data_IF_559041695011
#
_entry.id   IF_559041695011
#
_cell.length_a   1.000
_cell.length_b   1.000
_cell.length_c   1.000
_cell.angle_alpha   90.00
_cell.angle_beta   90.00
_cell.angle_gamma   90.00
#
_symmetry.space_group_name_H-M   'P 1'
#
loop_
_entity.id
_entity.type
_entity.pdbx_description
1 polymer ?
#
# COMPACT_ATOMS: atom_id res chain seq x y z
N UNK A 1 24.98 -29.15 -29.09
CA UNK A 1 25.01 -30.12 -27.71
C UNK A 1 24.27 -28.91 -26.67
N UNK A 2 22.85 -29.31 -26.13
CA UNK A 2 22.54 -28.50 -25.08
C UNK A 2 23.74 -28.27 -23.81
N UNK A 3 23.35 -27.28 -23.79
CA UNK A 3 24.37 -26.62 -22.47
C UNK A 3 23.94 -27.07 -21.46
N UNK A 4 25.00 -27.11 -20.23
CA UNK A 4 24.33 -27.18 -19.10
C UNK A 4 23.82 -25.48 -18.69
N UNK A 5 22.56 -25.65 -17.96
CA UNK A 5 22.48 -24.60 -17.45
C UNK A 5 21.84 -24.64 -16.44
N UNK A 6 22.33 -23.78 -14.95
CA UNK A 6 22.46 -23.88 -13.69
C UNK A 6 21.26 -22.96 -13.16
N UNK A 7 20.57 -23.49 -12.46
CA UNK A 7 19.42 -22.07 -12.13
C UNK A 7 19.03 -22.38 -10.07
N UNK A 8 18.21 -21.49 -9.66
CA UNK A 8 18.37 -21.65 -8.34
C UNK A 8 17.13 -22.01 -7.86
N UNK A 9 16.30 -23.05 -6.94
CA UNK A 9 15.41 -23.61 -6.06
C UNK A 9 14.79 -22.15 -5.85
N UNK A 10 13.74 -22.40 -5.16
CA UNK A 10 13.32 -21.90 -4.43
C UNK A 10 13.98 -21.19 -2.74
N UNK A 11 14.40 -21.89 -2.15
CA UNK A 11 15.27 -22.16 -1.00
C UNK A 11 16.30 -21.89 -1.34
N UNK A 12 16.95 -21.62 -2.95
CA UNK A 12 18.55 -20.68 -3.16
C UNK A 12 19.33 -21.86 -3.40
N UNK A 13 18.87 -23.34 -3.19
CA UNK A 13 19.65 -24.74 -3.85
C UNK A 13 20.00 -25.01 -5.37
N UNK A 14 21.45 -25.34 -5.90
CA UNK A 14 21.10 -25.48 -6.70
C UNK A 14 19.98 -26.35 -7.52
N UNK A 15 19.78 -26.10 -9.36
CA UNK A 15 18.99 -26.76 -9.89
C UNK A 15 19.44 -26.63 -11.48
N UNK A 16 19.95 -28.04 -11.98
CA UNK A 16 20.60 -28.14 -13.13
C UNK A 16 19.02 -28.16 -14.06
N UNK A 17 19.89 -27.53 -15.47
CA UNK A 17 18.34 -27.59 -16.46
C UNK A 17 19.50 -27.96 -17.60
N UNK A 18 19.18 -29.35 -18.37
CA UNK A 18 19.36 -29.82 -19.18
C UNK A 18 18.56 -30.36 -19.99
N UNK A 19 18.00 -30.21 -21.29
CA UNK A 19 17.61 -30.61 -22.08
C UNK A 19 15.64 -30.46 -22.07
N UNK A 20 15.57 -29.24 -21.24
CA UNK A 20 14.05 -29.16 -20.89
C UNK A 20 13.36 -29.92 -19.52
N UNK A 21 14.47 -30.43 -19.30
CA UNK A 21 14.29 -31.31 -17.61
C UNK A 21 15.37 -30.75 -16.24
N UNK A 22 14.03 -30.03 -15.29
CA UNK A 22 15.07 -29.84 -14.22
C UNK A 22 15.45 -31.14 -13.18
N UNK A 23 16.46 -30.76 -13.06
CA UNK A 23 17.21 -31.63 -11.74
C UNK A 23 17.63 -30.87 -10.04
N UNK A 24 16.93 -31.41 -9.39
CA UNK A 24 17.34 -30.62 -7.83
C UNK A 24 18.59 -31.82 -7.59
N UNK A 25 19.19 -31.03 -6.44
CA UNK A 25 20.49 -31.16 -5.78
C UNK A 25 20.44 -32.49 -4.55
N UNK A 26 20.37 -33.49 -4.98
CA UNK A 26 20.09 -34.63 -3.87
C UNK A 26 21.70 -34.32 -2.74
N UNK A 27 22.33 -34.69 -3.39
CA UNK A 27 23.94 -35.03 -1.83
C UNK A 27 25.34 -34.29 -3.00
N UNK A 28 25.79 -33.95 -2.11
CA UNK A 28 27.25 -34.05 -2.52
C UNK A 28 28.16 -35.22 -2.35
N UNK A 29 29.32 -35.92 -3.00
CA UNK A 29 29.91 -36.89 -2.46
C UNK A 29 31.48 -36.96 -3.12
N UNK A 30 32.21 -36.94 -2.07
CA UNK A 30 33.65 -36.59 -2.83
C UNK A 30 33.62 -35.08 -3.76
N UNK A 31 34.08 -35.11 -4.84
CA UNK A 31 34.63 -33.80 -6.04
C UNK A 31 33.25 -33.75 -6.81
N UNK A 32 31.88 -34.53 -6.41
CA UNK A 32 31.05 -34.56 -7.26
C UNK A 32 29.66 -34.00 -6.54
N UNK A 33 28.56 -33.68 -7.50
CA UNK A 33 27.19 -33.24 -6.73
C UNK A 33 26.43 -34.01 -7.64
N UNK A 34 25.31 -34.77 -6.52
CA UNK A 34 24.20 -35.55 -7.14
C UNK A 34 23.17 -35.11 -7.72
N UNK A 35 22.65 -34.90 -8.47
CA UNK A 35 21.09 -34.67 -8.76
C UNK A 35 20.18 -35.54 -9.29
N UNK A 36 18.88 -34.97 -8.91
CA UNK A 36 17.75 -36.02 -8.75
C UNK A 36 16.89 -35.00 -9.84
N UNK A 37 15.94 -35.94 -11.14
CA UNK A 37 14.76 -35.22 -11.55
C UNK A 37 13.92 -34.40 -10.22
N UNK A 38 13.19 -33.18 -10.88
CA UNK A 38 12.28 -32.42 -10.00
C UNK A 38 11.48 -33.33 -10.08
N UNK A 39 10.88 -33.93 -10.75
CA UNK A 39 9.42 -35.57 -10.42
C UNK A 39 9.87 -36.44 -9.68
N UNK A 40 9.20 -36.33 -8.95
CA UNK A 40 9.58 -37.36 -7.50
C UNK A 40 9.15 -39.18 -8.21
N UNK A 41 8.17 -38.71 -9.36
CA UNK A 41 8.12 -40.47 -9.77
C UNK A 41 9.40 -40.90 -11.29
N UNK A 42 9.87 -40.02 -11.36
CA UNK A 42 11.08 -40.19 -12.27
C UNK A 42 12.45 -40.69 -11.40
N UNK A 43 12.81 -41.24 -11.70
CA UNK A 43 14.37 -41.91 -11.00
C UNK A 43 15.34 -41.63 -11.92
N UNK A 44 15.27 -40.27 -12.55
CA UNK A 44 16.21 -39.80 -13.79
C UNK A 44 17.24 -39.27 -12.61
N UNK A 45 18.81 -39.58 -12.92
CA UNK A 45 20.14 -38.86 -12.24
C UNK A 45 20.91 -38.34 -12.54
N UNK A 46 21.48 -37.17 -12.65
CA UNK A 46 23.10 -36.88 -13.40
C UNK A 46 24.04 -36.46 -12.07
N UNK A 47 25.28 -36.32 -12.60
CA UNK A 47 26.68 -35.83 -11.56
C UNK A 47 27.31 -34.88 -12.34
N UNK A 48 27.37 -34.00 -11.78
CA UNK A 48 28.51 -32.92 -12.18
C UNK A 48 29.54 -32.51 -11.64
N UNK A 49 30.22 -32.06 -11.86
CA UNK A 49 31.51 -31.53 -11.16
C UNK A 49 31.17 -30.90 -9.83
N UNK A 50 31.98 -30.31 -8.80
CA UNK A 50 31.81 -29.28 -7.99
C UNK A 50 30.93 -27.82 -8.17
N UNK A 51 31.08 -27.33 -9.33
CA UNK A 51 31.16 -26.25 -10.19
C UNK A 51 30.15 -26.07 -10.92
N UNK A 52 29.51 -27.81 -11.27
CA UNK A 52 28.06 -28.09 -12.10
C UNK A 52 28.30 -27.26 -13.77
N UNK A 53 29.79 -27.61 -13.87
CA UNK A 53 30.05 -27.19 -15.48
C UNK A 53 30.15 -28.25 -16.17
N UNK A 54 30.25 -29.56 -15.80
CA UNK A 54 30.30 -30.45 -16.44
C UNK A 54 29.73 -31.76 -16.15
N UNK A 55 29.04 -32.66 -16.92
CA UNK A 55 28.20 -33.98 -16.24
C UNK A 55 29.76 -34.96 -16.24
N UNK A 56 29.86 -34.89 -15.08
CA UNK A 56 30.79 -36.57 -14.57
C UNK A 56 29.53 -37.64 -15.00
N UNK A 57 27.99 -37.75 -15.01
CA UNK A 57 27.42 -38.90 -15.41
C UNK A 57 26.52 -38.20 -15.68
N UNK A 58 25.84 -38.95 -16.95
CA UNK A 58 25.17 -38.10 -17.90
C UNK A 58 24.18 -37.88 -17.52
N UNK A 59 22.44 -37.44 -17.25
CA UNK A 59 21.23 -37.91 -17.43
C UNK A 59 20.87 -39.38 -17.74
N UNK A 60 20.63 -39.76 -16.89
CA UNK A 60 19.45 -40.87 -17.11
C UNK A 60 18.81 -40.44 -17.35
N UNK A 61 17.56 -41.86 -18.92
CA UNK A 61 16.92 -42.09 -19.50
C UNK A 61 15.15 -41.64 -18.47
N UNK A 62 14.25 -40.63 -18.95
CA UNK A 62 13.19 -40.69 -17.98
C UNK A 62 11.89 -40.91 -18.38
N UNK A 63 11.37 -40.68 -17.41
CA UNK A 63 9.98 -41.76 -17.63
C UNK A 63 8.53 -40.43 -17.83
N UNK A 64 9.22 -39.34 -18.49
CA UNK A 64 8.43 -38.44 -18.64
C UNK A 64 8.90 -37.46 -19.48
N UNK A 65 8.07 -36.28 -20.31
CA UNK A 65 8.50 -35.75 -21.26
C UNK A 65 9.17 -34.29 -20.50
N UNK A 66 9.96 -33.49 -21.18
CA UNK A 66 10.94 -32.39 -20.97
C UNK A 66 9.55 -31.36 -20.87
N UNK A 67 9.69 -30.66 -19.83
CA UNK A 67 8.61 -29.26 -19.61
C UNK A 67 9.75 -27.82 -19.46
N UNK A 68 9.90 -27.48 -21.26
CA UNK A 68 10.68 -26.17 -21.02
C UNK A 68 9.87 -24.67 -20.38
N UNK A 69 8.36 -24.84 -20.40
CA UNK A 69 8.26 -23.74 -20.11
C UNK A 69 8.15 -23.66 -18.45
N UNK A 70 7.95 -24.71 -17.66
CA UNK A 70 8.96 -24.25 -16.00
C UNK A 70 10.39 -24.02 -15.90
N UNK A 71 11.00 -24.46 -16.92
CA UNK A 71 12.50 -24.12 -17.21
C UNK A 71 12.09 -22.26 -16.99
N UNK A 72 11.51 -21.64 -17.87
CA UNK A 72 11.22 -20.22 -18.18
C UNK A 72 10.77 -19.48 -16.78
N UNK A 73 9.74 -20.10 -16.51
CA UNK A 73 9.31 -19.73 -14.76
C UNK A 73 10.45 -19.44 -13.92
N UNK A 74 11.23 -20.50 -13.58
CA UNK A 74 12.35 -20.64 -12.57
C UNK A 74 13.38 -19.56 -13.16
N UNK A 75 13.42 -19.41 -14.06
CA UNK A 75 14.64 -18.28 -14.77
C UNK A 75 14.00 -16.73 -14.46
N UNK A 76 12.67 -16.51 -14.87
CA UNK A 76 12.10 -15.74 -14.32
C UNK A 76 12.64 -15.10 -12.80
N UNK A 77 12.11 -16.47 -11.72
CA UNK A 77 11.86 -16.63 -10.26
C UNK A 77 13.32 -16.04 -10.29
N UNK A 78 13.89 -16.13 -10.78
CA UNK A 78 15.72 -16.14 -10.31
C UNK A 78 16.30 -14.16 -10.45
N UNK A 79 15.94 -14.19 -11.81
CA UNK A 79 16.19 -12.78 -12.35
C UNK A 79 15.87 -11.97 -11.33
N UNK A 80 13.76 -11.72 -11.17
CA UNK A 80 13.30 -10.74 -10.46
C UNK A 80 13.75 -11.03 -8.72
N UNK A 81 14.08 -12.04 -8.42
CA UNK A 81 14.94 -12.06 -6.82
C UNK A 81 16.73 -11.85 -6.57
N UNK A 82 17.29 -11.94 -7.86
CA UNK A 82 18.38 -11.48 -8.15
C UNK A 82 18.22 -9.75 -8.19
N UNK A 83 17.28 -8.80 -9.53
CA UNK A 83 17.32 -7.61 -9.10
C UNK A 83 16.77 -7.31 -7.62
N UNK A 84 15.69 -7.69 -7.23
CA UNK A 84 15.40 -7.50 -6.03
C UNK A 84 16.36 -7.62 -4.97
N UNK A 85 17.41 -7.92 -4.94
CA UNK A 85 18.27 -8.17 -3.74
C UNK A 85 19.76 -6.80 -4.30
N UNK A 86 19.43 -6.61 -5.26
CA UNK A 86 20.80 -6.02 -5.69
C UNK A 86 20.51 -4.31 -6.58
N UNK A 87 19.19 -3.94 -6.44
CA UNK A 87 18.67 -3.29 -7.47
C UNK A 87 17.72 -2.14 -6.16
N UNK A 88 17.59 -0.89 -6.68
CA UNK A 88 16.08 -0.26 -6.01
C UNK A 88 15.50 0.29 -7.09
N UNK A 89 15.51 -0.07 -8.02
CA UNK A 89 14.01 -0.51 -9.05
C UNK A 89 13.00 -0.51 -8.81
N UNK A 90 11.76 0.36 -9.34
CA UNK A 90 10.55 0.07 -8.61
C UNK A 90 10.29 -1.56 -8.47
N UNK A 91 9.56 -2.44 -7.44
CA UNK A 91 9.27 -3.21 -7.97
C UNK A 91 8.42 -3.62 -8.93
N UNK A 92 7.41 -2.98 -9.79
CA UNK A 92 6.79 -3.62 -10.80
C UNK A 92 7.38 -2.97 -12.19
N UNK A 93 8.51 -2.14 -12.24
CA UNK A 93 9.61 -2.16 -13.40
C UNK A 93 10.29 -3.71 -13.24
N UNK A 94 10.79 -3.88 -12.02
CA UNK A 94 11.62 -5.24 -12.18
C UNK A 94 10.33 -6.15 -12.86
N UNK A 95 9.55 -6.44 -12.30
CA UNK A 95 8.98 -7.23 -12.89
C UNK A 95 7.98 -7.33 -14.24
N UNK A 96 8.06 -5.96 -14.77
CA UNK A 96 7.31 -5.66 -16.23
C UNK A 96 8.45 -5.98 -16.62
N UNK A 97 9.71 -5.63 -16.50
CA UNK A 97 10.63 -6.01 -17.48
C UNK A 97 11.31 -7.41 -17.52
N UNK A 98 10.92 -8.30 -16.72
CA UNK A 98 11.17 -9.48 -16.49
C UNK A 98 9.83 -10.13 -17.80
N UNK A 99 9.00 -10.17 -17.37
CA UNK A 99 7.53 -10.61 -18.05
C UNK A 99 7.66 -10.36 -19.69
N UNK A 100 8.91 -9.65 -20.31
CA UNK A 100 9.14 -9.21 -21.70
C UNK A 100 10.28 -10.44 -21.93
N UNK A 101 10.89 -11.18 -21.24
CA UNK A 101 11.53 -12.20 -21.88
C UNK A 101 10.80 -13.17 -21.82
N UNK A 102 9.64 -13.11 -21.20
CA UNK A 102 8.52 -15.26 -20.75
C UNK A 102 8.43 -15.42 -22.54
N UNK A 103 8.56 -16.58 -23.07
CA UNK A 103 7.51 -17.27 -24.03
C UNK A 103 5.94 -17.30 -23.90
N UNK A 104 5.54 -17.00 -24.75
CA UNK A 104 3.97 -17.17 -24.73
C UNK A 104 3.30 -18.30 -24.00
N UNK A 105 4.19 -19.41 -24.32
CA UNK A 105 3.83 -20.92 -23.87
C UNK A 105 3.27 -21.04 -22.90
N UNK A 106 4.13 -20.32 -22.29
CA UNK A 106 4.84 -20.35 -20.65
C UNK A 106 3.75 -19.50 -19.74
N UNK A 107 3.42 -18.79 -20.45
CA UNK A 107 1.93 -17.29 -19.85
C UNK A 107 1.12 -18.23 -18.91
N UNK A 108 0.53 -19.15 -19.29
CA UNK A 108 -0.57 -20.12 -18.55
C UNK A 108 -0.01 -20.75 -17.04
N UNK A 109 0.94 -20.86 -17.39
CA UNK A 109 1.95 -21.22 -15.89
C UNK A 109 2.52 -20.29 -14.71
N UNK A 110 2.15 -19.04 -15.70
CA UNK A 110 2.63 -18.65 -14.52
C UNK A 110 2.29 -18.07 -13.05
N UNK A 111 2.55 -18.18 -11.96
CA UNK A 111 2.30 -17.43 -10.94
C UNK A 111 1.92 -15.64 -11.45
N UNK A 112 0.63 -15.30 -10.38
CA UNK A 112 0.04 -14.13 -10.57
C UNK A 112 1.23 -12.97 -10.38
N UNK A 113 0.96 -11.45 -10.64
CA UNK A 113 1.68 -10.41 -10.80
C UNK A 113 1.89 -10.45 -8.80
N UNK A 114 0.65 -10.14 -8.21
CA UNK A 114 0.90 -10.11 -7.07
C UNK A 114 1.84 -10.95 -5.92
N UNK A 115 1.93 -11.88 -6.45
CA UNK A 115 2.70 -13.45 -5.77
C UNK A 115 4.03 -13.05 -6.52
N UNK A 116 4.54 -12.58 -7.41
CA UNK A 116 5.53 -12.42 -8.48
C UNK A 116 6.34 -11.15 -7.48
N UNK A 117 5.88 -10.36 -7.17
CA UNK A 117 5.83 -8.53 -6.91
C UNK A 117 6.07 -8.96 -5.50
N UNK A 118 5.82 -10.33 -4.64
CA UNK A 118 6.24 -10.34 -3.29
C UNK A 118 6.98 -11.09 -3.35
N UNK A 119 7.48 -11.97 -4.34
CA UNK A 119 8.92 -12.21 -3.94
C UNK A 119 10.18 -11.40 -4.43
N UNK A 120 9.97 -10.14 -5.17
CA UNK A 120 10.98 -9.13 -5.20
C UNK A 120 10.95 -8.66 -3.97
N UNK A 121 10.04 -8.43 -3.45
CA UNK A 121 9.63 -7.68 -2.26
C UNK A 121 10.67 -8.21 -0.80
N UNK A 122 10.10 -9.46 -0.63
CA UNK A 122 10.82 -10.59 0.67
C UNK A 122 12.41 -10.38 0.07
N UNK A 123 12.79 -10.57 -0.96
CA UNK A 123 14.51 -9.95 -1.19
C UNK A 123 14.93 -9.18 -0.92
N UNK A 124 14.52 -7.97 -1.37
CA UNK A 124 14.64 -6.86 -0.67
C UNK A 124 15.32 -6.43 0.76
N UNK A 125 16.62 -6.46 1.13
CA UNK A 125 17.22 -6.18 2.74
C UNK A 125 16.26 -4.50 2.89
N UNK A 126 15.51 -5.59 4.29
CA UNK A 126 15.31 -3.88 5.29
C UNK A 126 16.04 -3.18 5.20
N UNK A 127 15.98 -1.64 5.12
CA UNK A 127 16.89 -0.23 5.52
C UNK A 127 17.43 -0.78 6.87
N UNK A 128 18.98 -1.32 7.31
CA UNK A 128 19.55 -1.65 8.29
C UNK A 128 20.08 -0.24 8.57
N UNK A 129 20.04 0.55 10.38
CA UNK A 129 20.36 1.72 10.94
C UNK A 129 21.56 1.59 10.78
N UNK A 130 22.53 2.72 11.11
CA UNK A 130 23.95 2.86 11.20
C UNK A 130 24.29 2.22 12.86
N UNK A 131 25.15 2.70 13.29
CA UNK A 131 25.57 2.36 14.65
C UNK A 131 25.43 3.11 15.68
N UNK A 132 24.65 4.14 15.55
CA UNK A 132 23.62 5.31 16.11
C UNK A 132 22.06 4.88 16.17
N UNK A 133 21.68 4.12 15.33
CA UNK A 133 20.40 3.73 15.27
C UNK A 133 19.72 4.43 14.35
N UNK A 134 20.83 5.28 13.17
CA UNK A 134 19.84 6.79 12.41
C UNK A 134 19.91 5.84 11.16
N UNK A 135 19.11 6.18 9.93
CA UNK A 135 19.33 6.01 8.79
C UNK A 135 20.60 6.24 8.35
N UNK A 136 21.01 5.24 7.29
CA UNK A 136 22.10 5.54 6.49
C UNK A 136 22.29 6.69 5.84
N UNK A 137 23.14 6.81 4.95
CA UNK A 137 23.64 8.59 4.95
C UNK A 137 23.05 8.25 2.86
N UNK A 138 22.84 7.42 2.40
CA UNK A 138 22.42 7.30 1.41
C UNK A 138 21.01 7.52 1.28
N UNK A 139 20.28 7.29 2.03
CA UNK A 139 19.14 7.67 2.35
C UNK A 139 18.28 9.35 3.05
N UNK A 140 19.42 10.07 2.96
CA UNK A 140 19.43 11.57 3.79
C UNK A 140 19.78 12.07 2.53
N UNK A 141 19.82 11.95 1.52
CA UNK A 141 19.93 13.09 0.45
C UNK A 141 18.93 13.06 -0.86
N UNK A 142 18.51 14.12 -1.29
CA UNK A 142 17.67 13.72 -2.47
C UNK A 142 18.30 13.46 -3.40
N UNK A 143 18.05 12.89 -4.94
CA UNK A 143 18.76 13.14 -6.15
C UNK A 143 19.54 14.25 -6.63
N UNK A 144 19.47 14.89 -6.30
CA UNK A 144 19.60 16.83 -6.42
C UNK A 144 20.74 17.32 -5.22
N UNK A 145 21.20 16.10 -4.20
CA UNK A 145 22.28 16.46 -3.17
C UNK A 145 21.65 17.44 -2.07
N UNK A 146 20.69 17.53 -2.26
CA UNK A 146 19.70 18.32 -0.90
C UNK A 146 19.51 17.70 0.58
N UNK A 147 19.19 17.99 1.17
CA UNK A 147 19.15 17.21 2.34
C UNK A 147 17.70 16.93 2.46
N UNK A 148 17.49 15.73 3.00
CA UNK A 148 15.91 15.03 2.97
C UNK A 148 15.36 14.67 3.91
N UNK A 149 16.25 14.70 5.14
CA UNK A 149 15.73 13.90 6.00
C UNK A 149 15.95 14.86 7.23
N UNK A 150 15.21 15.95 7.71
CA UNK A 150 15.20 17.15 8.16
C UNK A 150 14.56 16.92 9.92
N UNK A 151 14.08 16.00 10.60
CA UNK A 151 14.15 15.82 11.69
C UNK A 151 13.89 13.90 11.60
N UNK A 152 14.66 13.59 12.91
CA UNK A 152 15.08 12.08 12.85
C UNK A 152 15.00 11.63 14.42
N UNK A 153 14.44 11.05 14.82
CA UNK A 153 14.47 10.32 16.18
C UNK A 153 13.74 8.72 16.24
N UNK A 154 13.70 8.51 17.20
CA UNK A 154 13.50 6.86 17.27
C UNK A 154 11.59 6.61 17.23
N UNK A 155 10.88 7.77 17.53
CA UNK A 155 9.59 7.85 17.29
C UNK A 155 8.71 8.31 16.31
N UNK A 156 9.89 9.47 15.16
CA UNK A 156 9.43 9.96 13.88
C UNK A 156 10.60 9.95 13.42
N UNK A 157 10.22 10.06 11.95
CA UNK A 157 11.19 10.46 10.97
C UNK A 157 10.40 11.41 9.92
N UNK A 158 10.67 12.51 9.73
CA UNK A 158 10.60 13.34 8.70
C UNK A 158 10.97 13.55 7.69
N UNK A 159 10.55 13.01 6.31
CA UNK A 159 11.63 13.40 4.98
C UNK A 159 10.67 14.45 4.30
N UNK A 160 11.81 15.59 3.94
CA UNK A 160 11.54 17.02 2.99
C UNK A 160 12.47 17.48 3.03
N UNK A 161 12.40 18.74 2.11
CA UNK A 161 13.63 19.54 1.58
C UNK A 161 13.44 20.66 1.77
N UNK A 162 14.52 21.81 1.81
CA UNK A 162 14.15 23.23 2.31
C UNK A 162 13.32 23.53 0.97
N UNK A 163 13.30 23.09 -0.25
CA UNK A 163 12.72 23.76 -1.54
C UNK A 163 10.97 23.27 -1.84
N UNK A 164 11.02 21.97 -0.54
CA UNK A 164 10.07 21.11 -0.58
C UNK A 164 9.04 22.09 0.72
N UNK A 165 9.62 22.81 1.24
CA UNK A 165 8.50 23.30 2.14
C UNK A 165 8.32 24.96 2.37
N UNK A 166 9.58 25.56 1.44
CA UNK A 166 9.21 26.84 0.54
C UNK A 166 7.67 26.53 -0.38
N UNK A 167 7.78 25.59 -1.11
CA UNK A 167 6.70 25.34 -2.25
C UNK A 167 5.34 24.95 -0.82
N UNK A 168 5.59 24.42 -0.01
CA UNK A 168 4.22 23.56 0.86
C UNK A 168 3.65 25.20 1.56
N UNK A 169 4.63 25.62 2.14
CA UNK A 169 4.34 27.48 2.62
C UNK A 169 3.60 28.12 1.76
N UNK A 170 3.69 27.88 0.10
CA UNK A 170 2.62 28.94 -0.51
C UNK A 170 1.48 28.33 -0.72
N UNK A 171 1.47 27.21 -0.65
CA UNK A 171 -0.07 26.34 -0.44
C UNK A 171 -0.86 26.86 0.75
N UNK A 172 -2.00 27.64 0.05
CA UNK A 172 -3.17 27.97 0.53
C UNK A 172 -3.64 26.70 1.35
N UNK A 173 -3.97 25.36 0.77
CA UNK A 173 -4.61 24.51 0.61
C UNK A 173 -3.54 22.75 0.79
N UNK A 174 -4.01 22.56 1.80
CA UNK A 174 -3.06 21.01 2.18
C UNK A 174 -4.10 20.17 2.00
N UNK A 175 -3.32 18.51 1.99
CA UNK A 175 -3.90 17.20 1.83
C UNK A 175 -3.43 16.25 2.95
N UNK A 176 -4.00 15.55 3.87
CA UNK A 176 -3.17 14.81 4.33
C UNK A 176 -3.56 13.30 4.38
N UNK A 177 -2.72 12.30 4.08
CA UNK A 177 -3.33 11.44 4.65
C UNK A 177 -2.45 10.13 5.17
N UNK A 178 -2.69 9.16 5.77
CA UNK A 178 -2.03 8.18 6.10
C UNK A 178 -2.38 6.83 5.48
N UNK A 179 -0.76 6.24 5.34
CA UNK A 179 -1.04 4.77 4.62
C UNK A 179 0.14 3.94 5.71
N UNK A 180 -0.65 2.59 6.06
CA UNK A 180 -0.11 1.99 6.91
C UNK A 180 0.17 0.62 5.96
N UNK A 181 -0.10 0.27 4.84
CA UNK A 181 0.18 -0.91 3.86
C UNK A 181 2.10 -1.00 3.85
N UNK A 182 2.79 0.29 3.58
CA UNK A 182 3.86 0.57 2.90
C UNK A 182 4.94 0.77 4.11
N UNK A 183 4.69 0.95 5.18
CA UNK A 183 5.10 1.49 6.60
C UNK A 183 6.20 0.32 6.70
N UNK A 184 7.66 0.98 6.91
CA UNK A 184 8.21 0.15 7.78
C UNK A 184 7.86 -0.88 8.90
N UNK A 185 8.30 -2.06 9.37
CA UNK A 185 7.95 -2.35 10.60
C UNK A 185 8.19 -1.74 12.04
N UNK A 186 9.15 -1.16 12.03
CA UNK A 186 9.53 -0.20 13.19
C UNK A 186 8.71 0.79 13.60
N UNK A 187 7.47 1.35 12.17
CA UNK A 187 6.67 2.22 12.43
C UNK A 187 5.18 1.94 12.32
N UNK A 188 4.10 2.79 12.96
CA UNK A 188 3.16 2.33 12.46
C UNK A 188 2.07 3.13 10.80
N UNK A 189 3.05 3.83 10.80
CA UNK A 189 1.94 4.71 9.39
C UNK A 189 3.10 5.37 9.07
N UNK A 190 3.31 5.57 7.57
CA UNK A 190 3.83 6.65 6.56
C UNK A 190 2.07 7.85 6.40
N UNK A 191 2.39 9.08 6.86
CA UNK A 191 1.86 9.90 6.92
C UNK A 191 2.68 10.80 5.84
N UNK A 192 1.34 11.79 5.24
CA UNK A 192 1.54 12.46 4.21
C UNK A 192 1.14 13.75 4.22
N UNK A 193 1.86 15.14 4.27
CA UNK A 193 1.53 16.77 4.02
C UNK A 193 1.46 16.95 2.27
N UNK A 194 0.75 17.05 2.03
CA UNK A 194 0.28 17.45 0.22
C UNK A 194 -0.02 18.90 0.24
N UNK A 195 0.93 19.95 -0.68
CA UNK A 195 0.09 21.08 -1.06
C UNK A 195 -0.22 20.74 -2.17
N UNK A 196 -1.32 21.56 -2.59
CA UNK A 196 -2.03 22.26 -3.91
C UNK A 196 -1.24 23.18 -4.62
N UNK A 197 -0.05 23.10 -5.48
CA UNK A 197 0.57 23.92 -6.47
C UNK A 197 0.19 23.68 -7.97
N UNK A 198 -0.16 25.05 -8.48
CA UNK A 198 -0.91 24.72 -10.26
C UNK A 198 -1.54 23.79 -10.28
N UNK A 199 -2.86 23.72 -9.59
CA UNK A 199 -4.12 22.66 -9.21
C UNK A 199 -3.68 21.92 -9.72
N UNK A 200 -2.45 20.98 -8.78
CA UNK A 200 -1.70 19.96 -8.73
C UNK A 200 -1.78 19.07 -7.45
N UNK A 201 -1.53 18.09 -7.01
CA UNK A 201 -1.79 18.04 -5.30
C UNK A 201 -0.54 17.42 -5.41
N UNK A 202 0.64 17.64 -4.72
CA UNK A 202 1.76 16.79 -4.90
C UNK A 202 2.72 16.85 -3.17
N UNK A 203 2.90 15.44 -3.09
CA UNK A 203 3.49 15.80 -1.60
C UNK A 203 4.70 16.32 -1.57
N UNK A 204 5.05 16.58 -0.20
CA UNK A 204 5.89 17.43 0.16
C UNK A 204 6.65 17.35 0.89
N UNK A 205 5.89 16.50 2.03
CA UNK A 205 6.53 16.22 3.56
C UNK A 205 5.96 14.61 3.50
N UNK A 206 6.88 13.51 4.08
CA UNK A 206 7.02 12.01 4.53
C UNK A 206 7.15 12.18 5.75
N UNK A 207 6.06 11.29 6.83
CA UNK A 207 6.52 11.46 8.02
C UNK A 207 6.18 9.90 8.17
N UNK A 208 7.10 9.27 8.86
CA UNK A 208 6.88 8.48 9.66
C UNK A 208 6.58 8.09 11.23
N UNK A 209 5.53 7.54 11.49
CA UNK A 209 5.24 7.39 13.16
C UNK A 209 4.85 6.12 13.59
N UNK A 210 4.73 6.38 15.12
CA UNK A 210 4.73 4.89 15.76
C UNK A 210 4.00 4.70 16.06
N UNK A 211 2.75 5.34 15.73
CA UNK A 211 1.74 5.99 16.39
C UNK A 211 0.47 6.40 15.88
N UNK A 212 -0.88 6.77 16.52
CA UNK A 212 -1.77 7.77 15.26
C UNK A 212 -2.94 7.98 17.12
N UNK A 213 -2.27 8.10 18.11
CA UNK A 213 -2.84 9.37 19.07
C UNK A 213 -2.61 10.96 18.55
N UNK A 214 -3.71 11.51 19.15
CA UNK A 214 -3.48 13.12 19.18
C UNK A 214 -1.96 13.70 19.30
N UNK A 215 -1.34 13.34 20.22
CA UNK A 215 -0.24 13.13 20.45
C UNK A 215 1.08 12.98 20.08
N UNK A 216 1.22 11.90 19.27
CA UNK A 216 1.97 10.98 17.70
C UNK A 216 1.46 12.56 16.87
N UNK A 217 0.32 12.71 16.79
CA UNK A 217 0.59 13.49 15.59
C UNK A 217 0.50 15.25 16.24
N UNK A 218 0.57 15.77 17.22
CA UNK A 218 0.47 17.09 17.39
C UNK A 218 2.62 16.87 17.45
N UNK A 219 2.96 15.96 18.00
CA UNK A 219 4.34 15.87 18.12
C UNK A 219 4.99 16.51 16.56
N UNK A 220 4.43 15.62 15.78
CA UNK A 220 4.74 15.66 14.41
C UNK A 220 4.51 17.42 13.70
N UNK A 221 3.46 17.70 14.09
CA UNK A 221 2.87 19.35 13.67
C UNK A 221 4.01 20.27 14.29
N UNK A 222 4.36 20.10 15.82
CA UNK A 222 5.21 21.07 16.03
C UNK A 222 6.61 21.15 15.73
N UNK A 223 7.50 19.77 15.09
CA UNK A 223 8.36 19.70 14.62
C UNK A 223 8.51 20.39 13.20
N UNK A 224 7.19 20.15 12.88
CA UNK A 224 7.09 20.85 11.46
C UNK A 224 7.23 22.21 11.26
N UNK A 225 6.16 22.75 12.19
CA UNK A 225 6.23 24.57 12.88
C UNK A 225 7.67 25.11 12.90
N UNK A 226 8.58 24.08 13.97
CA UNK A 226 10.10 24.56 13.69
C UNK A 226 10.52 24.90 12.43
N UNK A 227 10.36 23.97 11.66
CA UNK A 227 11.18 24.14 10.34
C UNK A 227 10.48 24.91 9.59
N UNK A 228 9.35 25.41 9.60
CA UNK A 228 8.72 26.76 8.49
C UNK A 228 7.92 27.39 9.13
N UNK A 229 7.33 28.43 9.27
CA UNK A 229 6.04 29.43 9.10
C UNK A 229 5.02 29.01 8.21
N UNK A 230 3.91 27.98 8.53
CA UNK A 230 2.96 27.82 7.73
C UNK A 230 1.83 28.76 7.55
N UNK A 231 1.04 29.01 6.75
CA UNK A 231 -0.48 29.74 6.68
C UNK A 231 -1.13 29.60 6.15
N UNK A 232 -2.47 28.64 6.26
CA UNK A 232 -3.49 27.88 5.96
C UNK A 232 -4.47 28.02 6.08
N UNK A 233 -5.20 27.82 4.77
CA UNK A 233 -6.97 28.41 5.00
C UNK A 233 -7.17 27.43 5.41
N UNK A 234 -7.51 25.98 4.44
CA UNK A 234 -8.03 24.63 4.60
C UNK A 234 -6.89 23.15 4.69
N UNK A 235 -7.17 22.48 5.10
CA UNK A 235 -6.50 21.09 5.14
C UNK A 235 -7.67 20.35 5.10
N UNK A 236 -7.58 19.38 4.13
CA UNK A 236 -8.59 18.17 3.88
C UNK A 236 -7.97 17.20 3.97
N UNK A 237 -8.73 16.15 5.18
CA UNK A 237 -7.92 15.31 5.91
C UNK A 237 -9.11 13.91 5.76
N UNK A 238 -8.70 12.91 6.21
CA UNK A 238 -9.62 11.47 6.44
C UNK A 238 -10.64 11.81 7.89
N UNK A 239 -11.69 11.05 8.14
CA UNK A 239 -12.34 11.24 9.62
C UNK A 239 -11.36 10.29 10.92
N UNK A 240 -10.79 10.82 10.83
CA UNK A 240 -9.38 10.08 12.10
C UNK A 240 -9.73 12.13 13.07
N UNK A 241 -10.20 11.12 14.39
CA UNK A 241 -10.60 11.95 15.54
C UNK A 241 -9.24 12.79 16.07
N UNK A 242 -8.13 12.03 16.00
CA UNK A 242 -6.57 12.57 16.79
C UNK A 242 -6.67 13.51 15.88
N UNK A 243 -6.29 12.95 14.40
CA UNK A 243 -5.90 14.25 13.41
C UNK A 243 -6.63 15.62 12.84
N UNK A 244 -7.69 15.45 13.30
CA UNK A 244 -8.57 16.28 13.56
C UNK A 244 -8.45 17.23 14.50
N UNK A 245 -8.24 16.67 15.80
CA UNK A 245 -8.09 17.23 16.67
C UNK A 245 -6.56 17.54 17.13
N UNK A 246 -5.47 17.32 16.46
CA UNK A 246 -3.98 17.84 16.36
C UNK A 246 -3.95 19.17 15.40
N UNK A 247 -4.90 18.85 14.17
CA UNK A 247 -5.10 20.39 13.68
C UNK A 247 -5.29 21.38 14.08
N UNK A 248 -6.52 21.21 14.78
CA UNK A 248 -7.09 22.35 15.19
C UNK A 248 -6.57 23.01 16.54
N UNK A 249 -5.41 22.69 16.90
CA UNK A 249 -4.27 22.54 17.96
C UNK A 249 -3.73 23.28 17.43
N UNK A 250 -2.73 23.25 16.37
CA UNK A 250 -1.67 23.84 15.59
C UNK A 250 -2.03 24.62 14.64
N UNK A 251 -2.91 24.31 13.86
CA UNK A 251 -3.57 24.78 12.68
C UNK A 251 -4.87 25.69 13.46
N UNK A 252 -5.00 26.25 14.42
CA UNK A 252 -6.35 27.11 15.07
C UNK A 252 -6.92 27.63 13.71
N UNK A 253 -6.30 28.96 12.96
CA UNK A 253 -6.91 29.55 11.73
C UNK A 253 -7.83 28.57 10.49
N UNK A 254 -6.69 27.18 10.22
CA UNK A 254 -6.89 26.52 9.07
C UNK A 254 -8.43 25.92 9.39
N UNK A 255 -8.82 25.87 8.32
CA UNK A 255 -10.42 25.52 8.08
C UNK A 255 -10.53 23.83 7.74
N UNK A 256 -10.56 22.25 8.69
CA UNK A 256 -10.57 21.07 8.41
C UNK A 256 -11.82 21.22 7.55
N UNK A 257 -11.54 20.07 6.98
CA UNK A 257 -12.24 19.90 5.23
C UNK A 257 -12.50 17.88 5.48
N UNK A 258 -13.22 17.50 6.12
CA UNK A 258 -13.28 15.89 6.07
C UNK A 258 -13.78 15.47 4.44
N UNK A 259 -12.86 14.40 4.09
CA UNK A 259 -12.85 14.08 3.09
C UNK A 259 -13.89 13.45 2.09
N UNK A 260 -14.57 13.43 1.09
CA UNK A 260 -15.42 13.08 0.59
C UNK A 260 -15.48 11.13 -0.02
N UNK A 261 -14.58 11.74 -0.50
CA UNK A 261 -13.74 10.06 -0.96
C UNK A 261 -13.79 8.91 0.38
N UNK A 262 -13.57 8.99 1.29
CA UNK A 262 -13.09 8.44 2.71
C UNK A 262 -14.68 8.57 3.48
N UNK A 263 -15.62 9.60 3.23
CA UNK A 263 -17.03 9.52 3.83
C UNK A 263 -17.58 8.45 2.98
N UNK A 264 -17.53 8.28 1.68
CA UNK A 264 -17.93 7.59 0.97
C UNK A 264 -17.54 6.05 1.04
N UNK A 265 -16.21 5.67 1.63
CA UNK A 265 -15.72 4.80 1.93
C UNK A 265 -16.33 4.57 3.46
N UNK A 266 -16.19 5.02 4.59
CA UNK A 266 -16.82 4.84 6.13
C UNK A 266 -18.52 4.46 5.53
N UNK A 267 -19.12 5.16 5.07
CA UNK A 267 -20.34 4.59 4.55
C UNK A 267 -20.61 2.98 3.54
N UNK A 268 -19.41 2.96 2.91
CA UNK A 268 -19.38 1.43 2.45
C UNK A 268 -18.88 0.03 3.66
N UNK A 269 -18.01 0.44 4.01
CA UNK A 269 -17.78 -0.04 5.03
C UNK A 269 -18.60 -0.68 6.16
N UNK A 270 -19.46 0.33 6.61
CA UNK A 270 -20.78 -0.35 7.60
C UNK A 270 -22.19 -1.21 6.51
N UNK A 271 -21.99 -0.95 5.18
CA UNK A 271 -23.50 -1.38 4.30
C UNK A 271 -22.61 -2.51 4.15
N UNK A 272 -21.04 -2.91 4.37
CA UNK A 272 -20.69 -4.61 3.94
C UNK A 272 -20.61 -4.56 5.50
N UNK A 273 -20.62 -4.14 6.50
CA UNK A 273 -20.71 -4.95 7.99
C UNK A 273 -22.27 -5.40 8.12
N UNK A 274 -23.05 -4.75 7.81
CA UNK A 274 -24.64 -4.78 7.78
C UNK A 274 -25.03 -6.08 6.46
N UNK A 275 -23.94 -6.36 6.07
CA UNK A 275 -24.22 -7.50 4.96
C UNK A 275 -25.16 -7.07 3.81
N UNK A 276 -25.13 -5.77 3.17
CA UNK A 276 -26.17 -4.96 2.77
C UNK A 276 -25.23 -5.00 1.16
N UNK A 277 -24.15 -5.98 1.01
CA UNK A 277 -23.24 -5.63 -0.89
C UNK A 277 -24.46 -6.58 -1.52
N UNK A 278 -25.02 -7.68 -1.25
CA UNK A 278 -25.84 -7.94 -2.43
C UNK A 278 -26.83 -6.93 -2.57
N UNK A 279 -27.71 -6.82 -1.39
CA UNK A 279 -28.71 -5.83 -1.85
C UNK A 279 -28.29 -4.67 -2.57
N UNK A 280 -27.23 -4.16 -2.31
CA UNK A 280 -26.55 -2.74 -3.08
C UNK A 280 -26.66 -2.85 -4.48
N UNK A 281 -26.37 -4.26 -5.08
CA UNK A 281 -25.65 -4.95 -6.66
C UNK A 281 -27.36 -5.04 -6.84
N UNK A 282 -28.38 -5.72 -6.20
CA UNK A 282 -29.36 -5.79 -7.35
C UNK A 282 -30.83 -4.93 -6.87
N UNK A 283 -30.77 -4.54 -5.93
CA UNK A 283 -31.41 -3.26 -5.29
C UNK A 283 -31.15 -1.92 -5.70
N UNK A 284 -32.39 -1.31 -7.32
CA UNK A 284 -31.51 -0.10 -7.21
C UNK A 284 -32.62 1.57 -6.56
N UNK A 285 -33.46 0.94 -5.96
CA UNK A 285 -34.01 2.03 -5.08
C UNK A 285 -33.17 2.28 -3.67
N UNK A 286 -32.57 0.67 -3.32
CA UNK A 286 -32.03 1.27 -2.20
C UNK A 286 -30.62 1.58 -2.44
N UNK A 287 -29.77 1.14 -3.59
CA UNK A 287 -28.91 1.82 -4.02
C UNK A 287 -28.49 3.20 -4.44
N UNK A 288 -30.11 3.42 -5.09
CA UNK A 288 -29.93 5.14 -5.36
C UNK A 288 -30.18 6.05 -4.11
N UNK A 289 -30.72 5.38 -2.92
CA UNK A 289 -30.60 5.96 -1.80
C UNK A 289 -29.85 6.42 -0.98
N UNK A 290 -29.04 5.16 -0.50
CA UNK A 290 -27.39 5.37 -0.46
C UNK A 290 -26.63 6.75 -0.91
N UNK A 291 -26.94 6.70 -2.23
CA UNK A 291 -25.92 7.30 -3.43
C UNK A 291 -26.30 9.09 -3.05
N UNK A 292 -28.13 8.71 -2.65
CA UNK A 292 -28.32 10.34 -2.09
C UNK A 292 -27.92 10.23 -0.89
N UNK A 293 -27.53 9.58 0.25
CA UNK A 293 -26.86 10.37 1.29
C UNK A 293 -25.79 10.22 1.13
N UNK A 294 -24.73 10.35 0.49
CA UNK A 294 -23.52 10.64 0.01
C UNK A 294 -23.54 12.59 -0.63
N UNK A 295 -24.49 12.58 -1.52
CA UNK A 295 -25.40 13.85 -2.17
C UNK A 295 -25.67 14.58 -1.03
N UNK A 296 -26.08 14.92 -0.03
CA UNK A 296 -26.23 15.49 1.12
C UNK A 296 -24.86 16.57 1.31
N UNK A 297 -23.37 15.48 1.02
CA UNK A 297 -22.43 16.76 1.17
C UNK A 297 -22.77 17.57 0.56
N UNK A 298 -23.38 18.26 -0.68
CA UNK A 298 -23.89 19.12 -1.54
C UNK A 298 -24.93 19.99 -1.53
N UNK A 299 -25.42 19.54 -0.19
CA UNK A 299 -26.82 20.69 0.13
C UNK A 299 -26.38 21.65 1.25
N UNK A 300 -26.69 22.81 0.65
CA UNK A 300 -26.97 23.86 2.13
C UNK A 300 -26.50 23.32 3.08
N UNK A 301 -25.42 23.97 4.45
CA UNK A 301 -25.46 22.98 5.35
C UNK A 301 -26.71 23.09 6.32
N UNK A 302 -27.43 24.59 6.20
CA UNK A 302 -28.68 24.48 6.98
C UNK A 302 -29.97 24.02 6.51
N UNK A 303 -29.60 22.73 4.63
CA UNK A 303 -31.18 22.50 4.63
C UNK A 303 -30.45 20.66 5.18
N UNK A 304 -29.68 20.60 5.04
CA UNK A 304 -28.85 18.85 5.18
C UNK A 304 -30.01 18.02 6.25
N UNK A 305 -30.15 19.01 7.35
CA UNK A 305 -30.90 18.10 8.13
C UNK A 305 -32.83 17.36 7.73
N UNK A 306 -33.03 18.86 6.72
CA UNK A 306 -34.65 18.39 5.79
C UNK A 306 -33.99 17.44 4.74
N UNK A 307 -33.21 17.68 4.18
CA UNK A 307 -32.18 16.52 2.86
C UNK A 307 -32.47 15.33 3.36
N UNK A 308 -31.73 15.30 4.61
CA UNK A 308 -32.22 13.91 5.41
C UNK A 308 -33.64 13.31 5.57
N UNK A 309 -34.19 14.02 5.90
CA UNK A 309 -35.52 13.80 6.72
C UNK A 309 -36.07 13.58 4.83
N UNK A 310 -36.46 13.81 4.03
CA UNK A 310 -36.79 13.26 2.86
C UNK A 310 -36.31 12.36 2.52
N UNK A 311 -34.78 11.61 2.72
CA UNK A 311 -34.26 10.57 2.12
C UNK A 311 -34.74 9.76 3.06
N UNK A 312 -35.35 9.80 4.20
CA UNK A 312 -35.28 8.39 4.85
C UNK A 312 -36.66 8.01 4.64
N UNK A 313 -37.72 8.94 4.29
CA UNK A 313 -38.67 8.60 3.88
C UNK A 313 -38.77 7.69 2.19
N UNK A 314 -37.60 7.61 1.59
CA UNK A 314 -37.55 6.79 0.53
C UNK A 314 -37.25 5.35 0.65
N UNK A 315 -36.41 5.37 2.09
CA UNK A 315 -35.95 3.87 2.49
C UNK A 315 -36.72 2.43 3.07
N UNK A 316 -36.79 1.58 2.96
CA UNK A 316 -37.53 0.79 3.42
C UNK A 316 -37.35 -0.04 5.16
N UNK A 317 -38.21 -0.14 5.64
CA UNK A 317 -37.79 -0.21 7.36
C UNK A 317 -37.18 -1.28 7.46
N UNK A 318 -36.49 -2.28 6.69
CA UNK A 318 -35.51 -3.13 6.61
C UNK A 318 -34.10 -2.68 6.25
N UNK A 319 -33.76 -0.99 5.98
CA UNK A 319 -32.58 -0.93 5.79
C UNK A 319 -32.63 0.70 6.92
N UNK A 320 -33.42 0.37 7.91
CA UNK A 320 -32.93 1.17 9.12
C UNK A 320 -31.67 1.02 9.55
N UNK A 321 -30.88 0.01 9.70
CA UNK A 321 -29.57 -0.18 10.12
C UNK A 321 -28.67 0.86 9.65
N UNK A 322 -28.59 0.98 8.27
CA UNK A 322 -28.05 1.86 7.92
C UNK A 322 -27.99 3.47 7.79
N UNK A 323 -29.26 4.05 7.84
CA UNK A 323 -29.81 5.16 8.72
C UNK A 323 -29.57 5.81 9.85
N UNK A 324 -29.30 4.44 10.73
CA UNK A 324 -29.46 4.84 12.06
C UNK A 324 -27.64 5.04 12.08
N UNK A 325 -26.70 3.89 11.60
CA UNK A 325 -25.33 5.05 11.22
C UNK A 325 -25.21 5.85 10.79
N UNK A 326 -26.39 6.26 9.67
CA UNK A 326 -25.48 7.61 9.08
C UNK A 326 -25.82 8.83 9.70
N UNK A 327 -27.31 8.84 10.37
CA UNK A 327 -27.58 9.67 11.56
C UNK A 327 -26.48 9.56 12.47
N UNK A 328 -26.14 8.79 13.39
CA UNK A 328 -25.60 8.83 14.14
C UNK A 328 -23.87 9.47 14.05
N UNK A 329 -23.85 8.93 12.99
CA UNK A 329 -21.79 9.63 13.15
C UNK A 329 -22.00 10.75 12.15
N UNK A 330 -23.31 11.30 10.92
CA UNK A 330 -23.22 12.30 10.23
C UNK A 330 -24.28 13.73 10.58
N UNK A 331 -25.75 13.51 10.66
CA UNK A 331 -26.70 14.31 11.06
C UNK A 331 -26.85 14.74 11.89
N UNK A 332 -26.85 13.39 13.56
CA UNK A 332 -26.92 13.63 15.25
C UNK A 332 -28.54 13.38 14.89
N UNK A 333 -28.83 12.47 16.07
CA UNK A 333 -29.79 11.71 16.39
C UNK A 333 -31.13 13.00 16.48
N UNK A 334 -32.20 12.47 16.59
CA UNK A 334 -33.22 13.29 17.48
C UNK A 334 -33.13 13.20 18.75
N UNK A 335 -33.50 14.75 19.56
CA UNK A 335 -33.84 14.42 20.90
C UNK A 335 -35.47 14.13 20.97
N UNK A 336 -35.76 12.93 21.53
CA UNK A 336 -37.66 12.50 21.65
C UNK A 336 -38.09 13.45 20.44
N UNK A 337 -39.38 14.15 20.73
CA UNK A 337 -40.56 14.08 19.67
C UNK A 337 -39.63 15.28 18.95
N UNK A 338 -38.88 16.34 19.45
CA UNK A 338 -38.17 17.95 19.30
C UNK A 338 -37.91 18.16 18.16
N UNK A 339 -37.53 19.03 17.72
CA UNK A 339 -36.70 19.84 16.81
C UNK A 339 -35.31 19.79 17.23
N UNK A 340 -34.78 19.53 18.15
CA UNK A 340 -32.93 19.23 18.79
C UNK A 340 -33.11 18.22 18.49
N UNK A 341 -31.48 17.90 18.05
CA UNK A 341 -30.34 16.85 17.80
C UNK A 341 -29.25 16.41 18.34
N UNK A 342 -29.24 15.43 18.60
CA UNK A 342 -27.53 14.90 19.46
C UNK A 342 -26.21 15.42 18.46
N UNK A 343 -25.13 16.46 19.51
CA UNK A 343 -24.06 16.43 18.34
C UNK A 343 -23.55 14.60 17.99
N UNK A 344 -23.65 15.34 16.54
CA UNK A 344 -23.26 13.92 15.27
C UNK A 344 -21.51 14.09 15.73
N UNK A 345 -21.15 12.58 15.64
CA UNK A 345 -19.75 12.63 15.63
C UNK A 345 -19.22 13.29 15.28
N UNK A 346 -19.48 13.58 13.16
CA UNK A 346 -18.71 14.82 12.68
C UNK A 346 -19.85 15.74 12.53
N UNK A 347 -19.16 17.48 12.62
CA UNK A 347 -19.83 18.50 12.29
C UNK A 347 -20.03 18.38 10.94
N UNK A 348 -21.39 19.37 10.60
CA UNK A 348 -22.08 19.15 9.25
C UNK A 348 -20.66 19.50 8.34
N UNK A 349 -20.22 21.03 9.20
CA UNK A 349 -19.86 21.83 8.56
C UNK A 349 -18.35 21.06 8.20
N UNK A 350 -17.97 19.97 8.41
CA UNK A 350 -17.05 18.91 8.78
C UNK A 350 -16.66 18.58 6.92
N UNK A 351 -17.79 18.19 6.98
CA UNK A 351 -17.87 17.09 5.61
C UNK A 351 -18.59 17.44 4.71
N UNK A 352 -19.52 18.54 4.88
CA UNK A 352 -20.31 19.21 3.54
C UNK A 352 -19.23 20.44 2.78
N UNK A 353 -19.84 20.41 1.56
CA UNK A 353 -18.68 20.73 0.59
C UNK A 353 -19.92 22.12 -0.85
N UNK A 354 -20.79 22.41 0.02
CA UNK A 354 -21.67 23.08 -0.81
C UNK A 354 -20.97 24.69 -0.77
#
# INVERSE_FOLDING_TARGET
MSEIQVLKSSRGNPVVCYSGYLYTQHSISGEKRVFRCDDRNCRSRCHTNIQMEVFIKDPSEHSHAPDPDRVHIIQLKNEIKARGSSSDEATGTILFDALRTIPLNAVPDLPTNKSLMQIIRRKRQPVQLDENGQLPSVFRLTDRGENFVLFEDPSMLIFTCDKNLSILKKCKHWFMDGTFSICPNSHYQLFTVHGMFSLQTIPLVYVLLIGKAAEDYNDFFEQLLLLHDFELESILVDYEIATLRSIRTNFPDAQPIGCLFHMSQCLWRELRTLGYQKKYATNDKFRMNVKKLLALAFVPVSDVVKGYALIVDDFDGEDYPSLDYFERVWVGKKKGRGIQRYQSKFSLQLWNMY
#
